data_IF_225017383203
#
_entry.id   IF_225017383203
#
_cell.length_a   1.000
_cell.length_b   1.000
_cell.length_c   1.000
_cell.angle_alpha   90.00
_cell.angle_beta   90.00
_cell.angle_gamma   90.00
#
_symmetry.space_group_name_H-M   'P 1'
#
loop_
_entity.id
_entity.type
_entity.pdbx_description
1 polymer ?
#
# COMPACT_ATOMS: atom_id res chain seq x y z
N UNK A 1 -11.74 9.99 -3.99
CA UNK A 1 -12.33 8.24 -4.13
C UNK A 1 -10.70 7.07 -3.31
N UNK A 2 -9.89 8.15 -3.46
CA UNK A 2 -8.43 7.09 -2.78
C UNK A 2 -9.00 7.10 -0.89
N UNK A 3 -9.36 8.09 -0.07
CA UNK A 3 -9.18 8.40 1.38
C UNK A 3 -10.45 7.28 1.99
N UNK A 4 -10.99 6.35 1.51
CA UNK A 4 -12.16 6.08 1.88
C UNK A 4 -12.06 4.28 1.96
N UNK A 5 -11.36 3.89 1.55
CA UNK A 5 -10.95 2.56 1.41
C UNK A 5 -9.88 2.12 2.38
N UNK A 6 -9.43 2.95 3.35
CA UNK A 6 -8.75 3.06 4.99
C UNK A 6 -9.75 2.51 6.21
N UNK A 7 -11.04 2.66 5.75
CA UNK A 7 -12.02 2.65 6.92
C UNK A 7 -12.61 0.97 6.86
N UNK A 8 -12.39 0.89 5.44
CA UNK A 8 -13.29 -0.52 5.12
C UNK A 8 -13.02 -2.17 5.56
N UNK A 9 -11.85 -2.00 6.41
CA UNK A 9 -11.23 -3.08 7.30
C UNK A 9 -10.58 -4.18 6.26
N UNK A 10 -9.57 -3.72 5.29
CA UNK A 10 -9.00 -4.49 4.26
C UNK A 10 -7.73 -4.12 3.59
N UNK A 11 -6.93 -3.77 5.20
CA UNK A 11 -5.48 -3.11 4.60
C UNK A 11 -4.80 -4.11 4.22
N UNK A 12 -4.87 -5.32 4.01
CA UNK A 12 -4.50 -6.18 3.53
C UNK A 12 -4.68 -6.72 1.62
N UNK A 13 -5.85 -6.46 1.93
CA UNK A 13 -6.12 -6.57 -0.12
C UNK A 13 -5.45 -5.04 -1.12
N UNK A 14 -5.41 -4.26 -0.18
CA UNK A 14 -4.57 -2.71 -0.45
C UNK A 14 -3.14 -3.24 0.03
N UNK A 15 -3.00 -4.00 0.31
CA UNK A 15 -1.00 -4.61 0.40
C UNK A 15 -0.86 -5.04 -0.53
N UNK A 16 -1.78 -5.95 -1.38
CA UNK A 16 -1.29 -6.56 -2.98
C UNK A 16 -1.53 -5.99 -3.87
N UNK A 17 -2.63 -4.84 -3.85
CA UNK A 17 -2.42 -4.00 -5.23
C UNK A 17 -1.16 -3.20 -5.33
N UNK A 18 -1.24 -2.44 -4.13
CA UNK A 18 0.14 -1.64 -4.30
C UNK A 18 1.31 -2.33 -4.32
N UNK A 19 1.68 -3.34 -4.13
CA UNK A 19 2.84 -4.41 -4.45
C UNK A 19 2.62 -4.72 -5.81
N UNK A 20 1.38 -4.78 -6.45
CA UNK A 20 1.25 -5.30 -8.01
C UNK A 20 1.88 -3.63 -8.49
N UNK A 21 1.74 -2.46 -7.97
CA UNK A 21 1.33 -1.63 -8.81
C UNK A 21 3.13 -0.83 -8.77
N UNK A 22 3.64 -1.56 -7.68
CA UNK A 22 5.61 -0.79 -7.46
C UNK A 22 5.85 -1.89 -8.37
N UNK A 23 5.61 -3.21 -8.37
CA UNK A 23 6.52 -3.78 -9.35
C UNK A 23 6.09 -3.77 -11.10
N UNK A 24 4.84 -3.33 -11.51
CA UNK A 24 4.83 -2.65 -12.67
C UNK A 24 5.68 -1.67 -12.92
N UNK A 25 5.52 -0.57 -11.96
CA UNK A 25 5.79 0.74 -11.64
C UNK A 25 8.10 0.84 -12.33
N UNK A 26 7.77 -0.07 -11.16
CA UNK A 26 9.41 -0.69 -11.63
C UNK A 26 10.39 -1.28 -12.71
N UNK A 27 9.17 -2.02 -13.32
CA UNK A 27 9.53 -3.05 -14.13
C UNK A 27 9.25 -1.59 -15.54
N UNK A 28 8.88 -0.83 -15.82
CA UNK A 28 8.39 0.26 -16.37
C UNK A 28 9.36 1.65 -16.38
N UNK A 29 9.70 1.72 -15.31
CA UNK A 29 10.83 2.67 -15.08
C UNK A 29 9.67 4.27 -14.51
N UNK A 30 9.01 4.03 -14.17
CA UNK A 30 7.50 4.93 -13.84
C UNK A 30 7.93 5.86 -13.10
N UNK A 31 8.16 6.98 -12.78
CA UNK A 31 7.99 8.51 -12.12
C UNK A 31 7.20 8.49 -11.12
N UNK A 32 6.46 7.43 -11.04
CA UNK A 32 5.46 7.36 -9.57
C UNK A 32 5.64 5.85 -9.04
N UNK A 33 6.76 5.36 -9.14
CA UNK A 33 7.87 4.62 -8.30
C UNK A 33 7.92 4.38 -7.01
N UNK A 34 8.21 5.94 -6.84
CA UNK A 34 8.28 6.50 -5.09
C UNK A 34 7.42 6.67 -4.42
N UNK A 35 6.74 6.94 -4.89
CA UNK A 35 5.09 7.42 -4.67
C UNK A 35 4.38 6.02 -4.18
N UNK A 36 4.41 5.32 -5.39
CA UNK A 36 3.82 3.65 -4.43
C UNK A 36 4.77 2.58 -3.83
N UNK A 37 5.97 3.20 -3.39
CA UNK A 37 6.75 2.54 -2.21
C UNK A 37 6.28 3.50 -1.24
N UNK A 38 6.41 4.47 -0.83
CA UNK A 38 5.88 5.43 0.10
C UNK A 38 4.59 5.05 0.66
N UNK A 39 3.54 4.71 -0.48
CA UNK A 39 2.23 4.14 0.38
C UNK A 39 2.46 2.83 0.35
N UNK A 40 3.31 1.74 0.24
CA UNK A 40 3.50 0.92 0.25
C UNK A 40 3.46 0.85 1.94
N UNK A 41 4.89 1.09 2.06
CA UNK A 41 5.47 1.51 3.53
C UNK A 41 4.75 1.97 4.16
N UNK A 42 3.58 3.18 4.06
CA UNK A 42 2.18 3.75 5.55
C UNK A 42 1.46 2.30 5.46
N UNK A 43 1.23 1.29 4.23
CA UNK A 43 0.19 0.16 4.50
C UNK A 43 1.01 -0.40 5.55
N UNK A 44 2.15 -1.08 5.47
CA UNK A 44 2.54 -2.12 6.39
C UNK A 44 2.70 -1.57 7.52
N UNK A 45 3.01 -0.26 8.03
CA UNK A 45 3.08 0.13 9.03
C UNK A 45 1.97 0.12 10.02
N UNK A 46 0.55 0.13 9.31
CA UNK A 46 -0.75 0.52 9.58
C UNK A 46 -1.08 -1.19 9.78
N UNK A 47 -0.90 -2.04 9.03
CA UNK A 47 -0.89 -3.43 9.30
C UNK A 47 -0.37 -4.02 10.50
N UNK A 48 0.99 -3.44 10.82
CA UNK A 48 1.70 -3.66 12.07
C UNK A 48 1.35 -3.28 12.95
N UNK A 49 0.54 -2.20 13.20
CA UNK A 49 0.13 -1.03 14.20
C UNK A 49 -1.58 -2.34 14.65
N UNK A 50 -2.06 -2.54 13.58
CA UNK A 50 -3.11 -3.30 14.08
C UNK A 50 -2.95 -4.74 14.66
N UNK A 51 -1.58 -5.31 13.87
CA UNK A 51 -1.65 -6.72 14.77
C UNK A 51 -0.66 -6.32 16.03
N UNK A 52 0.09 -5.95 16.27
CA UNK A 52 0.35 -5.41 17.88
C UNK A 52 -0.89 -4.69 18.87
N UNK A 53 -2.03 -4.60 18.33
CA UNK A 53 -3.10 -4.01 19.28
C UNK A 53 -3.95 -4.92 19.44
N UNK A 54 -3.77 -6.07 19.18
CA UNK A 54 -4.48 -7.62 18.97
C UNK A 54 -3.87 -8.55 19.93
#
# INVERSE_FOLDING_TARGET
MAKIRQQEGRPADALTYIQEAVAIFRETGSRHLAEAERTLQMIQVTINEQRNAS
#
